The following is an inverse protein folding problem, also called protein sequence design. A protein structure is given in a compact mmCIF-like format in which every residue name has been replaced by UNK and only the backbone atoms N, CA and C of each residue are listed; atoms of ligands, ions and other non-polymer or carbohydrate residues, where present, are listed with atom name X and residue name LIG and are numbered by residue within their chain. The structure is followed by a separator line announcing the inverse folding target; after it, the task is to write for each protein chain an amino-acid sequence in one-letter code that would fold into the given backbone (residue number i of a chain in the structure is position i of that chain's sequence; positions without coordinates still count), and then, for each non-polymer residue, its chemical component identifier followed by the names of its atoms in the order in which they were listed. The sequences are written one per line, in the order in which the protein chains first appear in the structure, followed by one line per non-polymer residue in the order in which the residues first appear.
data_IF_269100181109
#
_entry.id   IF_269100181109
#
_cell.length_a   1.000
_cell.length_b   1.000
_cell.length_c   1.000
_cell.angle_alpha   90.00
_cell.angle_beta   90.00
_cell.angle_gamma   90.00
#
_symmetry.space_group_name_H-M   'P 1'
#
loop_
_entity.id
_entity.type
_entity.pdbx_description
1 polymer ?
#
# COMPACT_ATOMS: atom_id res chain seq x y z
N UNK A 1 -51.61 -48.44 32.74
CA UNK A 1 -51.10 -47.46 31.70
C UNK A 1 -49.92 -46.89 31.04
N UNK A 2 -49.31 -46.66 30.89
CA UNK A 2 -47.79 -46.23 30.85
C UNK A 2 -47.97 -45.10 30.07
N UNK A 3 -47.34 -44.12 31.08
CA UNK A 3 -47.12 -42.75 30.68
C UNK A 3 -45.30 -42.45 30.24
N UNK A 4 -44.90 -43.04 29.34
CA UNK A 4 -43.56 -42.47 28.80
C UNK A 4 -43.44 -42.77 27.39
N UNK A 5 -43.22 -41.39 27.24
CA UNK A 5 -43.36 -41.17 25.36
C UNK A 5 -42.88 -39.61 24.76
N UNK A 6 -43.19 -38.91 26.08
CA UNK A 6 -42.96 -36.90 25.57
C UNK A 6 -41.44 -36.53 25.90
N UNK A 7 -40.26 -37.37 26.63
CA UNK A 7 -39.14 -36.94 26.93
C UNK A 7 -38.10 -36.99 25.71
N UNK A 8 -38.23 -37.63 24.78
CA UNK A 8 -37.08 -37.42 23.90
C UNK A 8 -37.67 -36.51 22.22
N UNK A 9 -38.18 -35.77 22.52
CA UNK A 9 -38.80 -35.26 21.31
C UNK A 9 -38.04 -33.39 21.54
N UNK A 10 -37.64 -33.12 22.99
CA UNK A 10 -36.59 -31.71 23.15
C UNK A 10 -35.76 -32.33 23.09
N UNK A 11 -34.60 -33.35 23.16
CA UNK A 11 -33.67 -33.43 22.63
C UNK A 11 -33.11 -33.84 20.84
N UNK A 12 -34.13 -34.48 20.42
CA UNK A 12 -33.70 -34.31 18.89
C UNK A 12 -34.18 -33.03 18.53
N UNK A 13 -35.17 -32.21 18.93
CA UNK A 13 -35.27 -31.13 18.32
C UNK A 13 -34.12 -29.88 18.63
N UNK A 14 -33.57 -30.09 19.62
CA UNK A 14 -32.35 -29.35 19.89
C UNK A 14 -31.20 -29.93 18.96
N UNK A 15 -31.02 -30.85 18.48
CA UNK A 15 -29.86 -31.62 17.89
C UNK A 15 -30.70 -30.84 16.51
N UNK A 16 -31.48 -31.33 15.72
CA UNK A 16 -31.86 -30.79 14.65
C UNK A 16 -31.71 -29.31 14.64
N UNK A 17 -32.33 -28.30 15.71
CA UNK A 17 -31.56 -27.18 15.65
C UNK A 17 -30.44 -26.65 15.26
N UNK A 18 -29.77 -27.15 16.36
CA UNK A 18 -28.15 -27.38 16.32
C UNK A 18 -27.40 -27.79 14.95
N UNK A 19 -27.93 -28.67 14.13
CA UNK A 19 -27.46 -29.68 13.05
C UNK A 19 -28.12 -28.00 11.77
N UNK A 20 -29.16 -27.72 11.86
CA UNK A 20 -29.32 -26.52 10.81
C UNK A 20 -28.65 -25.07 11.27
N UNK A 21 -28.66 -24.96 12.16
CA UNK A 21 -27.81 -23.24 13.03
C UNK A 21 -25.87 -23.91 12.40
N UNK A 22 -25.39 -25.11 12.61
CA UNK A 22 -23.94 -25.33 11.73
C UNK A 22 -24.15 -25.08 10.33
N UNK A 23 -25.22 -25.81 9.82
CA UNK A 23 -24.96 -25.99 8.54
C UNK A 23 -25.66 -24.22 7.87
N UNK A 24 -26.52 -23.46 8.41
CA UNK A 24 -26.59 -22.14 7.79
C UNK A 24 -25.09 -21.46 8.06
N UNK A 25 -24.67 -21.19 9.52
CA UNK A 25 -23.35 -20.66 9.18
C UNK A 25 -22.18 -21.46 8.07
N UNK A 26 -21.94 -23.05 7.67
CA UNK A 26 -21.19 -23.26 7.26
C UNK A 26 -21.67 -23.28 5.28
N UNK A 27 -22.83 -22.87 5.30
CA UNK A 27 -23.16 -22.04 3.77
C UNK A 27 -22.98 -20.92 3.71
N UNK A 28 -23.11 -19.70 4.50
CA UNK A 28 -22.92 -18.62 5.24
C UNK A 28 -21.42 -18.29 5.03
N UNK A 29 -20.66 -18.88 5.41
CA UNK A 29 -19.22 -18.81 5.38
C UNK A 29 -18.45 -19.17 3.97
N UNK A 30 -19.64 -20.45 3.22
CA UNK A 30 -18.99 -20.62 2.00
C UNK A 30 -19.41 -19.83 0.76
N UNK A 31 -20.21 -18.86 0.99
CA UNK A 31 -20.73 -17.73 -0.10
C UNK A 31 -19.74 -16.61 0.08
N UNK A 32 -19.29 -16.54 1.21
CA UNK A 32 -18.70 -15.29 1.75
C UNK A 32 -17.29 -15.72 0.95
N UNK A 33 -16.73 -17.03 1.11
CA UNK A 33 -15.32 -17.35 0.18
C UNK A 33 -15.43 -17.39 -1.23
N UNK A 34 -16.99 -17.64 -1.42
CA UNK A 34 -16.93 -17.43 -3.09
C UNK A 34 -17.18 -16.26 -3.53
N UNK A 35 -17.84 -15.37 -2.90
CA UNK A 35 -17.62 -14.22 -2.97
C UNK A 35 -16.47 -12.97 -3.19
N UNK A 36 -16.26 -13.36 -1.90
CA UNK A 36 -14.47 -12.50 -1.93
C UNK A 36 -13.46 -13.21 -3.37
N UNK A 37 -13.49 -14.76 -3.42
CA UNK A 37 -13.08 -15.21 -4.59
C UNK A 37 -13.42 -14.42 -5.76
N UNK A 38 -14.73 -14.43 -6.23
CA UNK A 38 -15.24 -13.73 -7.59
C UNK A 38 -15.00 -12.07 -7.49
N UNK A 39 -14.78 -11.62 -6.36
CA UNK A 39 -14.11 -10.13 -6.19
C UNK A 39 -13.07 -10.01 -6.76
N UNK A 40 -12.00 -10.75 -6.22
CA UNK A 40 -10.49 -10.63 -6.42
C UNK A 40 -10.60 -11.18 -7.59
N UNK A 41 -11.23 -12.20 -8.43
CA UNK A 41 -11.17 -12.33 -9.92
C UNK A 41 -11.29 -11.05 -10.81
N UNK A 42 -11.90 -9.49 -9.97
CA UNK A 42 -11.91 -8.75 -11.06
C UNK A 42 -10.82 -7.72 -11.37
N UNK A 43 -9.57 -8.09 -10.36
CA UNK A 43 -8.21 -7.58 -10.32
C UNK A 43 -7.69 -7.36 -11.51
N UNK A 44 -7.72 -6.30 -11.88
CA UNK A 44 -6.65 -5.85 -13.40
C UNK A 44 -4.95 -7.15 -13.02
N UNK A 45 -4.61 -7.75 -14.33
CA UNK A 45 -3.65 -8.22 -13.99
C UNK A 45 -2.25 -8.01 -15.38
N UNK A 46 -1.13 -7.35 -14.82
CA UNK A 46 -0.44 -6.40 -15.71
C UNK A 46 0.63 -8.29 -16.45
N UNK A 47 0.46 -8.38 -17.36
CA UNK A 47 1.05 -9.66 -18.04
C UNK A 47 2.56 -9.05 -18.25
N UNK A 48 2.76 -8.27 -18.58
CA UNK A 48 4.13 -7.22 -18.95
C UNK A 48 4.80 -7.13 -17.86
N UNK A 49 4.14 -6.94 -16.56
CA UNK A 49 5.01 -6.78 -15.30
C UNK A 49 5.27 -8.35 -15.28
N UNK A 50 4.82 -9.41 -15.36
CA UNK A 50 4.81 -10.61 -14.60
C UNK A 50 6.18 -11.15 -15.38
N UNK A 51 6.53 -10.80 -16.60
CA UNK A 51 7.41 -11.33 -17.65
C UNK A 51 8.87 -10.83 -17.13
N UNK A 52 9.07 -9.25 -15.91
CA UNK A 52 10.24 -9.23 -15.77
C UNK A 52 10.15 -9.72 -14.37
N UNK A 53 9.40 -10.29 -14.07
CA UNK A 53 9.92 -10.44 -12.13
C UNK A 53 10.89 -11.29 -12.12
N UNK A 54 11.55 -10.76 -10.64
CA UNK A 54 12.23 -12.47 -10.37
C UNK A 54 11.58 -13.67 -10.05
N UNK A 55 12.94 -14.54 -10.23
CA UNK A 55 12.35 -15.93 -9.28
C UNK A 55 11.75 -15.96 -8.32
N UNK A 56 11.22 -17.13 -7.73
CA UNK A 56 10.63 -16.73 -6.46
C UNK A 56 12.22 -16.98 -5.10
N UNK A 57 12.53 -16.42 -4.42
CA UNK A 57 13.41 -16.50 -2.95
C UNK A 57 13.15 -17.47 -1.91
N UNK A 58 13.68 -18.17 -1.33
CA UNK A 58 13.20 -19.22 -0.24
C UNK A 58 13.60 -18.44 0.93
N UNK A 59 14.52 -16.93 0.81
CA UNK A 59 14.33 -16.48 1.97
C UNK A 59 13.48 -14.99 2.44
N UNK A 60 13.04 -14.98 1.19
CA UNK A 60 12.31 -13.80 1.46
C UNK A 60 11.29 -13.40 -0.20
N UNK A 61 10.49 -12.30 -0.03
CA UNK A 61 9.84 -11.68 -0.95
C UNK A 61 9.81 -10.07 -1.21
N UNK A 62 9.95 -9.34 -2.69
CA UNK A 62 9.60 -8.11 -2.42
C UNK A 62 8.48 -7.81 -3.23
N UNK A 63 7.76 -6.92 -3.17
CA UNK A 63 6.20 -6.51 -3.64
C UNK A 63 6.94 -5.15 -4.03
N UNK A 64 6.92 -4.90 -5.15
CA UNK A 64 6.84 -3.39 -6.16
C UNK A 64 5.68 -3.00 -5.84
N UNK A 65 5.45 -1.59 -4.78
CA UNK A 65 4.28 -1.17 -4.71
C UNK A 65 4.40 0.30 -5.48
N UNK A 66 3.18 0.86 -6.22
CA UNK A 66 3.49 1.75 -7.11
C UNK A 66 1.81 2.41 -6.90
N UNK A 67 2.01 3.72 -6.45
CA UNK A 67 0.77 4.47 -6.56
C UNK A 67 0.88 5.21 -7.88
N UNK A 68 -0.03 5.26 -8.42
CA UNK A 68 -0.24 5.93 -9.99
C UNK A 68 -0.63 7.32 -9.41
N UNK A 69 -0.69 8.17 -10.54
CA UNK A 69 -1.74 9.18 -10.51
C UNK A 69 -3.21 9.48 -11.58
N UNK A 70 -3.49 8.30 -12.12
CA UNK A 70 -4.55 7.87 -12.59
C UNK A 70 -5.89 8.12 -12.28
N UNK A 71 -6.22 9.25 -13.00
CA UNK A 71 -7.68 9.48 -12.53
C UNK A 71 -8.96 8.70 -13.27
N UNK A 72 -8.64 7.55 -14.26
CA UNK A 72 -9.45 6.86 -14.39
C UNK A 72 -10.55 6.65 -13.62
N UNK A 73 -11.96 6.87 -14.17
CA UNK A 73 -13.51 7.33 -12.81
C UNK A 73 -13.27 7.98 -11.79
N UNK A 74 -12.49 9.18 -11.97
CA UNK A 74 -12.56 10.06 -11.52
C UNK A 74 -13.71 10.93 -11.14
N UNK A 75 -14.63 10.98 -10.21
CA UNK A 75 -16.09 11.24 -10.16
C UNK A 75 -16.14 13.21 -10.47
N UNK A 76 -16.40 13.82 -10.59
CA UNK A 76 -16.55 15.34 -10.75
C UNK A 76 -17.58 15.81 -9.35
N UNK A 77 -18.28 14.87 -8.75
CA UNK A 77 -18.60 15.13 -7.48
C UNK A 77 -18.29 15.13 -5.96
N UNK A 78 -17.17 14.48 -6.16
CA UNK A 78 -16.16 14.13 -5.10
C UNK A 78 -15.72 14.94 -4.76
N UNK A 79 -15.21 15.28 -3.30
CA UNK A 79 -14.97 16.84 -2.54
C UNK A 79 -13.54 16.99 -2.78
N UNK A 80 -12.61 15.91 -3.45
CA UNK A 80 -11.84 16.27 -3.49
C UNK A 80 -11.01 16.62 -5.39
N UNK A 81 -12.03 16.27 -5.59
CA UNK A 81 -12.21 16.72 -7.59
C UNK A 81 -11.30 17.56 -8.03
N UNK A 82 -11.57 18.97 -7.21
CA UNK A 82 -10.96 20.29 -7.56
C UNK A 82 -9.10 19.88 -7.61
N UNK A 83 -8.82 19.33 -6.25
CA UNK A 83 -7.47 18.82 -5.89
C UNK A 83 -6.78 18.06 -6.70
N UNK A 84 -7.75 17.06 -6.97
CA UNK A 84 -6.64 15.80 -8.13
C UNK A 84 -7.50 16.45 -9.65
N UNK A 85 -8.25 16.83 -9.80
CA UNK A 85 -8.75 16.86 -11.46
C UNK A 85 -9.12 15.59 -12.12
N UNK A 86 -10.14 16.27 -13.59
CA UNK A 86 -10.41 15.17 -14.63
C UNK A 86 -9.81 13.85 -15.09
N UNK A 87 -10.05 13.20 -15.61
CA UNK A 87 -9.10 12.54 -16.58
C UNK A 87 -9.22 13.56 -17.94
N UNK A 88 -7.75 13.28 -18.85
CA UNK A 88 -7.33 14.06 -19.45
C UNK A 88 -6.68 15.44 -19.23
N UNK A 89 -6.75 15.59 -17.67
CA UNK A 89 -6.37 17.02 -17.48
C UNK A 89 -4.49 17.05 -17.61
N UNK A 90 -3.86 15.67 -17.28
CA UNK A 90 -2.85 15.70 -16.93
C UNK A 90 -2.22 14.28 -18.23
N UNK A 91 -1.41 14.88 -19.06
CA UNK A 91 -1.06 13.64 -20.28
C UNK A 91 0.15 13.14 -19.47
N UNK A 92 0.36 11.31 -19.44
CA UNK A 92 0.95 10.39 -19.33
C UNK A 92 0.91 9.82 -17.77
N UNK A 93 1.10 8.90 -17.56
CA UNK A 93 1.32 7.85 -16.54
C UNK A 93 2.26 8.15 -15.52
N UNK A 94 1.62 8.82 -14.33
CA UNK A 94 3.21 9.49 -13.55
C UNK A 94 2.30 8.00 -12.16
N UNK A 95 3.84 8.22 -11.46
CA UNK A 95 3.92 7.10 -10.28
C UNK A 95 4.11 8.61 -9.68
N UNK A 96 3.27 8.63 -8.00
CA UNK A 96 3.58 9.55 -6.94
C UNK A 96 3.68 9.01 -5.91
N UNK A 97 4.29 7.58 -5.86
CA UNK A 97 4.77 7.03 -4.93
C UNK A 97 5.53 5.47 -5.39
N UNK A 98 6.86 5.14 -5.09
CA UNK A 98 7.17 3.61 -5.56
C UNK A 98 7.85 3.55 -4.20
N UNK A 99 7.35 2.26 -4.00
CA UNK A 99 7.85 1.56 -2.34
C UNK A 99 8.39 0.14 -2.92
N UNK A 100 9.02 -0.62 -2.31
CA UNK A 100 9.05 -1.85 -2.07
C UNK A 100 8.99 -2.11 -0.98
N UNK A 101 8.01 -3.47 -0.64
CA UNK A 101 7.53 -3.99 0.49
C UNK A 101 8.52 -4.96 0.96
N UNK A 102 9.41 -5.74 1.81
CA UNK A 102 9.96 -6.67 1.77
C UNK A 102 9.31 -7.65 3.20
N UNK A 103 9.33 -8.76 2.43
CA UNK A 103 8.79 -9.79 3.49
C UNK A 103 9.92 -10.97 4.06
N UNK A 104 10.46 -10.88 5.18
CA UNK A 104 10.81 -11.90 5.92
C UNK A 104 10.49 -13.12 5.79
N UNK A 105 10.02 -14.29 5.18
CA UNK A 105 10.04 -15.61 5.16
C UNK A 105 9.94 -16.32 6.26
N UNK A 106 11.29 -16.64 7.01
CA UNK A 106 11.89 -16.95 8.20
C UNK A 106 11.32 -16.31 9.31
N UNK A 107 11.12 -15.12 9.45
CA UNK A 107 10.71 -14.30 10.78
C UNK A 107 9.35 -13.76 10.73
N UNK A 108 8.67 -13.47 9.70
CA UNK A 108 7.41 -13.21 9.19
C UNK A 108 7.43 -11.82 8.98
N UNK A 109 8.76 -10.73 9.16
CA UNK A 109 9.04 -9.29 9.83
C UNK A 109 8.77 -8.71 8.19
N UNK A 110 8.48 -7.77 8.26
CA UNK A 110 8.33 -6.83 6.99
C UNK A 110 8.82 -5.56 6.78
N UNK A 111 9.13 -4.97 5.73
CA UNK A 111 10.09 -3.72 5.81
C UNK A 111 9.42 -2.54 4.44
N UNK A 112 9.40 -1.70 4.68
CA UNK A 112 8.96 -0.64 3.36
C UNK A 112 10.54 0.01 3.13
N UNK A 113 11.20 0.53 1.84
CA UNK A 113 11.50 0.80 1.49
C UNK A 113 11.03 2.11 0.35
N UNK A 114 10.85 3.39 0.03
CA UNK A 114 10.79 4.78 -0.91
C UNK A 114 11.46 5.26 -1.51
N UNK A 115 11.59 4.77 -3.09
CA UNK A 115 12.53 6.30 -3.96
C UNK A 115 11.88 7.07 -4.27
N UNK A 116 12.66 8.43 -3.93
CA UNK A 116 12.05 9.47 -4.43
C UNK A 116 12.01 9.50 -5.85
N UNK A 117 10.95 10.24 -6.55
CA UNK A 117 9.99 10.22 -7.62
C UNK A 117 11.10 10.93 -8.63
N UNK A 118 12.59 11.98 -7.83
CA UNK A 118 13.57 12.54 -8.99
C UNK A 118 14.94 11.92 -8.60
N UNK A 119 15.16 10.72 -8.30
CA UNK A 119 16.04 9.72 -8.39
C UNK A 119 16.85 9.87 -9.55
N UNK A 120 17.38 10.42 -9.97
CA UNK A 120 18.75 10.32 -11.57
C UNK A 120 19.04 9.02 -11.24
N UNK A 121 18.49 7.64 -12.37
CA UNK A 121 19.52 6.54 -12.52
C UNK A 121 19.13 6.10 -13.76
N UNK A 122 19.63 5.10 -14.43
CA UNK A 122 19.19 4.31 -15.72
C UNK A 122 18.38 3.60 -15.36
N UNK A 123 17.31 3.80 -16.56
CA UNK A 123 16.18 3.24 -16.99
C UNK A 123 16.31 1.99 -17.80
N UNK A 124 15.88 1.06 -16.92
CA UNK A 124 15.78 -0.21 -17.98
C UNK A 124 16.78 -1.09 -17.62
N UNK A 125 17.17 -1.04 -19.53
CA UNK A 125 18.51 -2.36 -19.53
C UNK A 125 19.92 -1.03 -19.31
N UNK A 126 19.64 0.09 -19.31
CA UNK A 126 20.47 0.89 -18.94
C UNK A 126 20.81 2.01 -20.10
N UNK A 127 19.94 1.97 -21.34
CA UNK A 127 20.56 2.99 -22.57
C UNK A 127 19.94 3.93 -21.94
N UNK A 128 19.52 4.46 -21.28
CA UNK A 128 18.61 5.83 -21.10
C UNK A 128 19.34 6.36 -19.67
N UNK A 129 19.51 7.19 -19.56
CA UNK A 129 19.34 7.77 -17.55
C UNK A 129 18.23 8.87 -17.50
N UNK A 130 17.19 9.02 -16.70
CA UNK A 130 16.49 9.92 -16.23
C UNK A 130 16.13 9.92 -14.78
N UNK A 131 15.13 10.57 -14.51
CA UNK A 131 14.39 10.72 -12.86
C UNK A 131 13.61 8.77 -12.69
N UNK A 132 13.83 8.12 -12.05
CA UNK A 132 13.17 7.20 -11.68
C UNK A 132 11.35 7.22 -12.19
N UNK A 133 10.99 8.54 -11.91
CA UNK A 133 9.59 8.17 -12.22
C UNK A 133 9.12 7.97 -13.95
N UNK A 134 10.59 8.56 -14.59
CA UNK A 134 10.49 8.18 -16.43
C UNK A 134 10.32 6.67 -16.53
N UNK A 135 10.88 5.89 -15.68
CA UNK A 135 10.74 4.26 -15.92
C UNK A 135 9.44 4.26 -15.76
N UNK A 136 8.14 4.62 -15.13
CA UNK A 136 7.12 4.21 -14.70
C UNK A 136 6.23 4.56 -16.11
N UNK A 137 6.69 6.03 -16.65
CA UNK A 137 6.05 6.59 -18.07
C UNK A 137 6.08 5.50 -19.15
N UNK A 138 7.85 4.99 -18.98
CA UNK A 138 7.98 4.10 -20.46
C UNK A 138 7.20 3.07 -20.17
N UNK A 139 6.81 2.47 -19.00
CA UNK A 139 6.24 0.93 -19.42
C UNK A 139 6.52 0.26 -17.56
N UNK A 140 5.92 -0.43 -17.07
CA UNK A 140 5.93 -1.38 -16.15
C UNK A 140 6.82 -2.23 -16.00
N UNK A 141 7.52 -2.88 -17.16
CA UNK A 141 8.54 -3.77 -17.49
C UNK A 141 9.85 -2.69 -17.00
N UNK A 142 10.04 -1.78 -17.96
CA UNK A 142 11.04 -0.76 -17.38
C UNK A 142 11.19 -0.62 -16.10
N UNK A 143 10.16 0.18 -15.34
CA UNK A 143 10.50 0.33 -13.93
C UNK A 143 10.47 -0.90 -13.66
N UNK A 144 10.05 -2.50 -13.39
CA UNK A 144 10.66 -3.33 -12.69
C UNK A 144 12.31 -3.54 -13.39
N UNK A 145 12.54 -3.43 -14.14
CA UNK A 145 14.14 -3.66 -15.04
C UNK A 145 14.73 -2.48 -13.85
N UNK A 146 14.66 -1.48 -13.80
CA UNK A 146 15.16 -0.10 -13.24
C UNK A 146 15.37 -0.33 -11.74
N UNK A 147 14.53 -1.01 -11.43
CA UNK A 147 14.66 -1.00 -9.48
C UNK A 147 15.73 -2.52 -9.50
N UNK A 148 15.22 -3.33 -10.19
CA UNK A 148 16.35 -4.46 -10.17
C UNK A 148 17.88 -4.27 -11.07
N UNK A 149 18.29 -3.71 -11.54
CA UNK A 149 19.56 -3.27 -12.13
C UNK A 149 19.96 -1.87 -11.52
N UNK A 150 19.74 -1.16 -11.15
CA UNK A 150 20.46 0.15 -10.32
C UNK A 150 20.28 -0.15 -8.72
N UNK A 151 19.65 -0.72 -8.36
CA UNK A 151 19.47 -1.16 -6.58
C UNK A 151 19.61 -2.38 -6.35
N UNK A 152 20.13 -3.33 -7.50
CA UNK A 152 20.36 -4.77 -6.99
C UNK A 152 18.91 -5.61 -5.82
N UNK A 153 17.65 -5.08 -6.56
CA UNK A 153 16.53 -5.33 -5.29
C UNK A 153 15.65 -6.11 -6.50
N UNK A 154 15.67 -7.57 -6.13
CA UNK A 154 14.74 -8.78 -6.58
C UNK A 154 13.52 -8.62 -6.84
N UNK A 155 12.54 -8.24 -7.69
CA UNK A 155 11.14 -7.82 -7.69
C UNK A 155 10.37 -9.08 -8.14
N UNK A 156 9.60 -10.23 -7.03
CA UNK A 156 8.69 -11.24 -7.01
C UNK A 156 7.33 -10.84 -7.09
N UNK A 157 6.98 -9.36 -6.98
CA UNK A 157 5.60 -9.25 -7.33
C UNK A 157 5.11 -7.57 -7.02
N UNK A 158 4.19 -7.49 -8.57
CA UNK A 158 3.69 -6.05 -8.65
C UNK A 158 2.66 -5.61 -7.84
N UNK A 159 2.13 -4.50 -7.25
CA UNK A 159 1.51 -4.01 -6.84
C UNK A 159 0.73 -2.45 -7.03
N UNK A 160 -0.31 -2.63 -7.99
CA UNK A 160 -0.60 -0.46 -8.27
C UNK A 160 -1.89 -0.46 -8.18
N UNK A 161 -2.13 0.70 -7.60
CA UNK A 161 -2.94 1.48 -7.12
C UNK A 161 -3.25 2.82 -7.39
N UNK A 162 -4.53 3.15 -8.20
CA UNK A 162 -4.73 4.51 -8.40
C UNK A 162 -5.55 5.14 -7.03
N UNK A 163 -5.46 6.64 -7.27
CA UNK A 163 -6.08 7.38 -6.67
C UNK A 163 -7.70 7.06 -5.94
N UNK A 164 -8.73 6.61 -6.73
CA UNK A 164 -9.83 6.10 -6.72
C UNK A 164 -9.66 4.39 -5.75
N UNK A 165 -8.74 3.45 -6.20
CA UNK A 165 -8.61 2.33 -5.51
C UNK A 165 -7.83 2.42 -4.01
N UNK A 166 -7.10 3.80 -3.87
CA UNK A 166 -6.59 4.13 -2.70
C UNK A 166 -7.78 4.71 -2.09
N UNK A 167 -8.75 5.94 -2.07
CA UNK A 167 -9.88 6.09 -1.15
C UNK A 167 -10.63 4.84 -1.07
N UNK A 168 -11.05 3.85 -2.17
CA UNK A 168 -12.00 2.94 -1.57
C UNK A 168 -11.27 1.90 -1.01
N UNK A 169 -10.13 1.50 -1.09
CA UNK A 169 -9.14 0.71 -0.03
C UNK A 169 -9.75 1.12 1.31
N UNK A 170 -8.99 2.51 1.38
CA UNK A 170 -8.93 3.39 2.75
C UNK A 170 -9.81 2.85 3.68
N UNK A 171 -11.16 3.47 2.81
CA UNK A 171 -13.04 3.68 3.32
C UNK A 171 -13.25 2.07 3.87
N UNK A 172 -12.78 1.18 2.88
CA UNK A 172 -12.88 -0.18 2.70
C UNK A 172 -12.80 -0.51 4.47
N UNK A 173 -11.41 -0.27 4.77
CA UNK A 173 -10.91 -0.50 6.35
C UNK A 173 -11.53 -0.10 7.35
N UNK A 174 -12.38 0.87 6.84
CA UNK A 174 -13.04 2.23 7.59
C UNK A 174 -11.77 3.15 8.16
N UNK A 175 -11.12 3.43 7.03
CA UNK A 175 -9.99 4.50 7.82
C UNK A 175 -8.65 4.36 8.55
N UNK A 176 -7.91 4.97 8.82
CA UNK A 176 -6.21 5.03 9.43
C UNK A 176 -6.49 6.26 10.07
N UNK A 177 -5.87 5.41 11.18
CA UNK A 177 -5.54 6.18 12.22
C UNK A 177 -4.13 6.49 12.44
N UNK A 178 -3.86 8.33 11.99
CA UNK A 178 -2.67 9.07 11.95
C UNK A 178 -2.29 9.82 13.72
N UNK A 179 -1.32 10.07 13.71
CA UNK A 179 -1.25 10.95 14.44
C UNK A 179 0.02 11.92 15.09
N UNK A 180 -0.71 13.26 14.91
CA UNK A 180 -0.03 14.49 14.87
C UNK A 180 0.31 14.99 15.81
N UNK A 181 2.02 15.42 17.00
CA UNK A 181 2.15 16.38 17.70
C UNK A 181 1.45 18.00 17.49
N UNK A 182 1.18 18.57 16.64
CA UNK A 182 1.04 19.69 16.39
C UNK A 182 0.15 19.57 14.96
N UNK A 183 -0.62 20.66 15.56
CA UNK A 183 -1.91 20.79 14.07
C UNK A 183 -1.11 20.61 12.90
N UNK A 184 -1.72 19.89 11.53
CA UNK A 184 -1.24 19.93 10.48
C UNK A 184 -1.97 20.52 9.22
N UNK A 185 -1.32 21.32 8.00
CA UNK A 185 -2.61 21.19 6.78
C UNK A 185 -1.22 21.30 5.60
N UNK A 186 -2.19 20.89 4.08
CA UNK A 186 -1.50 21.15 3.84
C UNK A 186 -2.68 22.16 2.62
N UNK A 187 -2.72 23.26 2.39
CA UNK A 187 -2.90 24.05 1.66
C UNK A 187 -3.46 23.68 0.09
N UNK A 188 -2.58 23.39 -0.82
CA UNK A 188 -2.39 22.81 -1.91
C UNK A 188 -3.26 21.49 -2.29
N UNK A 189 -3.53 20.82 -1.34
CA UNK A 189 -4.08 19.11 -1.07
C UNK A 189 -5.43 19.54 -0.44
N UNK A 190 -5.69 20.63 0.62
CA UNK A 190 -6.68 20.63 0.95
C UNK A 190 -6.87 19.76 2.55
N UNK A 191 -5.29 19.24 2.91
CA UNK A 191 -5.58 18.44 4.13
C UNK A 191 -5.42 19.17 5.57
N UNK A 192 -6.35 19.18 6.72
CA UNK A 192 -6.12 19.72 8.06
C UNK A 192 -6.69 18.72 8.74
N UNK A 193 -5.32 18.60 9.48
CA UNK A 193 -5.66 17.54 11.15
C UNK A 193 -5.11 18.74 12.17
N UNK A 194 -6.03 18.31 12.99
CA UNK A 194 -5.72 19.02 14.58
C UNK A 194 -4.44 18.23 15.30
N UNK A 195 -3.97 18.28 16.41
CA UNK A 195 -2.81 17.52 17.27
C UNK A 195 -3.99 16.79 17.76
N UNK A 196 -3.15 15.61 18.05
CA UNK A 196 -3.89 14.44 18.21
C UNK A 196 -3.70 12.88 17.22
N UNK A 197 -4.40 11.99 17.29
CA UNK A 197 -4.59 10.98 16.53
C UNK A 197 -5.96 11.25 15.98
N UNK A 198 -6.26 10.87 14.74
CA UNK A 198 -6.92 11.54 13.80
C UNK A 198 -7.74 9.78 13.12
N UNK A 199 -8.86 9.33 13.10
CA UNK A 199 -9.28 8.92 11.92
C UNK A 199 -9.10 9.30 10.78
N UNK A 200 -8.16 9.00 9.24
CA UNK A 200 -8.05 9.78 8.23
C UNK A 200 -8.74 8.46 7.23
N UNK A 201 -10.29 9.21 6.60
CA UNK A 201 -11.05 8.48 5.64
C UNK A 201 -10.07 8.45 4.10
N UNK A 202 -10.93 8.34 3.11
CA UNK A 202 -9.91 7.99 2.02
C UNK A 202 -9.71 9.91 1.30
N UNK A 203 -10.58 10.01 1.35
CA UNK A 203 -10.19 11.45 0.98
C UNK A 203 -9.43 12.49 1.47
N UNK A 204 -9.17 12.25 2.47
CA UNK A 204 -8.37 12.80 4.10
C UNK A 204 -7.28 12.25 3.67
N UNK A 205 -6.68 10.88 3.70
CA UNK A 205 -5.77 10.05 3.82
C UNK A 205 -5.23 10.13 2.17
N UNK A 206 -5.96 10.30 0.91
CA UNK A 206 -5.14 10.83 -0.02
C UNK A 206 -4.85 12.14 -0.29
N UNK A 207 -5.04 13.22 0.31
CA UNK A 207 -4.63 14.25 0.64
C UNK A 207 -3.75 14.44 1.35
N UNK A 208 -3.55 13.90 3.01
CA UNK A 208 -2.49 13.37 3.37
C UNK A 208 -1.28 12.97 2.55
N UNK A 209 -1.18 11.88 1.82
CA UNK A 209 -0.63 10.87 1.34
C UNK A 209 0.59 11.76 -0.02
N UNK A 210 -0.28 12.69 -0.37
CA UNK A 210 -0.16 13.78 -1.56
C UNK A 210 0.42 15.12 -1.24
N UNK A 211 0.46 15.53 0.29
CA UNK A 211 0.98 16.56 0.91
C UNK A 211 2.77 16.91 0.33
N UNK A 212 3.06 17.85 0.08
CA UNK A 212 4.41 18.23 -0.18
C UNK A 212 4.36 19.52 0.37
N UNK A 213 3.61 20.45 0.86
CA UNK A 213 3.41 21.72 1.29
C UNK A 213 3.30 21.74 2.83
N UNK A 214 3.48 20.61 3.70
CA UNK A 214 3.02 20.16 4.61
C UNK A 214 3.75 21.11 5.49
N UNK A 215 2.55 22.27 6.60
CA UNK A 215 3.26 22.78 7.36
C UNK A 215 2.53 22.16 9.00
N UNK A 216 3.03 22.80 9.50
CA UNK A 216 3.14 22.26 11.17
C UNK A 216 2.64 23.55 12.26
N UNK A 217 1.89 23.46 12.84
CA UNK A 217 1.61 24.71 13.79
C UNK A 217 2.16 24.79 15.37
N UNK A 218 3.61 25.45 15.16
CA UNK A 218 4.48 25.58 16.38
C UNK A 218 4.49 26.81 16.56
N UNK A 219 4.20 26.76 18.65
CA UNK A 219 4.17 28.33 19.03
C UNK A 219 2.55 29.33 18.42
N UNK A 220 2.01 28.98 17.99
CA UNK A 220 0.58 29.62 17.14
C UNK A 220 1.26 30.24 15.51
N UNK A 221 2.48 29.65 14.92
CA UNK A 221 2.83 29.86 13.85
C UNK A 221 2.67 28.81 12.78
N UNK A 222 2.40 29.18 11.66
CA UNK A 222 2.39 27.51 10.86
C UNK A 222 3.95 27.72 9.81
N UNK A 223 4.31 26.23 10.01
CA UNK A 223 5.96 26.17 9.49
C UNK A 223 5.67 25.13 8.71
N UNK A 224 6.41 25.83 7.45
CA UNK A 224 6.51 24.53 6.66
C UNK A 224 7.50 23.44 6.65
N UNK A 225 7.57 22.37 6.48
CA UNK A 225 8.34 21.38 6.81
C UNK A 225 9.54 21.03 5.92
N UNK A 226 10.12 21.89 4.78
CA UNK A 226 10.69 22.53 4.03
C UNK A 226 11.22 20.97 3.21
N UNK A 227 10.87 19.79 3.72
CA UNK A 227 11.42 18.68 3.23
C UNK A 227 10.58 18.02 1.53
N UNK A 228 9.51 19.02 1.48
CA UNK A 228 9.01 18.80 0.05
C UNK A 228 9.03 17.37 -0.16
N UNK A 229 9.16 17.07 -1.29
CA UNK A 229 8.99 15.80 -2.10
C UNK A 229 9.39 14.29 -0.81
N UNK A 230 10.34 14.53 0.04
CA UNK A 230 11.37 13.68 0.90
C UNK A 230 10.03 13.70 2.42
N UNK A 231 9.81 14.85 2.54
CA UNK A 231 8.96 14.84 3.47
C UNK A 231 7.37 13.96 3.47
N UNK A 232 7.44 14.11 1.97
CA UNK A 232 6.12 13.24 1.13
C UNK A 232 6.55 11.77 1.28
N UNK A 233 7.54 11.17 1.11
CA UNK A 233 7.61 9.84 0.95
C UNK A 233 7.83 9.33 2.59
N UNK A 234 8.42 10.45 3.58
CA UNK A 234 8.25 10.19 4.73
C UNK A 234 6.32 9.55 5.36
N UNK A 235 5.51 10.84 5.21
CA UNK A 235 4.75 10.81 5.64
C UNK A 235 3.85 9.44 4.58
N UNK A 236 4.15 9.06 3.52
CA UNK A 236 3.34 7.49 2.49
C UNK A 236 4.15 6.51 3.16
N UNK A 237 5.20 6.43 3.53
CA UNK A 237 5.96 5.24 4.15
C UNK A 237 4.80 5.26 5.67
N UNK A 238 4.89 6.35 6.54
CA UNK A 238 3.99 6.05 7.82
C UNK A 238 2.83 5.74 7.83
N UNK A 239 1.98 6.21 6.74
CA UNK A 239 0.71 5.89 6.14
C UNK A 239 0.68 5.10 5.27
N UNK A 240 1.31 3.80 4.73
CA UNK A 240 1.65 2.68 4.02
C UNK A 240 1.62 1.76 5.01
N UNK A 241 2.32 1.95 6.18
CA UNK A 241 3.02 1.00 7.82
C UNK A 241 1.30 0.84 8.28
N UNK A 242 0.79 2.01 8.60
CA UNK A 242 -0.68 2.51 9.44
C UNK A 242 -1.61 1.65 8.66
N UNK A 243 -1.75 1.84 7.86
CA UNK A 243 -2.61 1.24 6.76
C UNK A 243 -2.95 -0.32 7.01
N UNK A 244 -1.65 -0.77 6.66
CA UNK A 244 -1.54 -2.31 6.91
C UNK A 244 -2.16 -3.12 8.26
N UNK A 245 -1.22 -2.10 9.13
CA UNK A 245 -1.82 -2.63 10.36
C UNK A 245 -2.90 -2.59 10.71
N UNK A 246 -3.96 -1.32 10.37
CA UNK A 246 -4.96 -1.25 10.43
C UNK A 246 -5.72 -2.40 9.55
N UNK A 247 -5.60 -2.30 8.67
CA UNK A 247 -6.36 -3.79 7.73
C UNK A 247 -6.21 -5.09 8.15
N UNK A 248 -5.53 -5.09 8.48
CA UNK A 248 -4.98 -6.84 9.88
C UNK A 248 -5.62 -6.74 10.61
N UNK A 249 -5.31 -5.53 11.85
CA UNK A 249 -6.45 -5.43 13.01
C UNK A 249 -7.79 -5.76 12.70
N UNK A 250 -8.41 -4.83 11.58
CA UNK A 250 -10.03 -5.15 11.25
C UNK A 250 -10.24 -6.28 10.95
N UNK A 251 -9.49 -7.29 10.01
CA UNK A 251 -9.72 -8.62 9.04
C UNK A 251 -9.98 -9.88 10.25
N UNK A 252 -9.16 -9.20 11.35
CA UNK A 252 -8.90 -10.33 12.82
C UNK A 252 -10.25 -9.97 13.37
N UNK A 253 -10.72 -9.22 13.68
CA UNK A 253 -11.83 -8.34 14.10
C UNK A 253 -13.34 -8.84 13.59
N UNK A 254 -13.27 -8.72 12.13
CA UNK A 254 -14.23 -9.37 11.49
C UNK A 254 -13.97 -9.24 10.17
N UNK A 255 -13.83 -10.97 9.59
CA UNK A 255 -13.67 -11.50 8.39
C UNK A 255 -14.54 -11.37 7.61
N UNK A 256 -15.62 -11.03 8.06
CA UNK A 256 -16.56 -10.54 6.95
C UNK A 256 -16.74 -9.08 6.16
N UNK A 257 -15.98 -8.32 6.69
CA UNK A 257 -15.78 -6.84 6.09
C UNK A 257 -14.39 -7.03 4.60
N UNK A 258 -14.16 -8.37 4.96
CA UNK A 258 -12.68 -8.52 3.79
C UNK A 258 -13.52 -8.17 2.08
N UNK A 259 -14.67 -8.78 1.74
CA UNK A 259 -15.79 -9.02 0.88
C UNK A 259 -15.93 -7.39 0.27
N UNK A 260 -16.36 -6.78 1.22
CA UNK A 260 -16.72 -5.66 1.32
C UNK A 260 -15.93 -4.05 0.54
N UNK A 261 -14.67 -4.51 1.67
CA UNK A 261 -13.20 -4.17 1.37
C UNK A 261 -12.96 -4.08 0.39
N UNK A 262 -13.17 -5.17 -0.34
CA UNK A 262 -12.26 -5.41 -1.88
C UNK A 262 -13.08 -4.81 -2.74
N UNK A 263 -14.45 -4.97 -2.76
CA UNK A 263 -15.35 -4.66 -3.96
C UNK A 263 -15.39 -3.22 -4.52
N UNK A 264 -15.02 -2.24 -3.71
CA UNK A 264 -14.84 -0.92 -4.24
C UNK A 264 -13.10 -0.59 -4.91
N UNK A 265 -12.59 -1.16 -4.72
CA UNK A 265 -11.03 -1.29 -4.72
C UNK A 265 -10.11 -1.96 -5.71
N UNK A 266 -11.31 -3.02 -6.07
CA UNK A 266 -10.58 -4.18 -6.79
C UNK A 266 -10.39 -3.83 -8.22
N UNK A 267 -11.57 -2.78 -9.16
CA UNK A 267 -10.86 -2.16 -9.88
C UNK A 267 -9.92 -0.87 -10.21
N UNK A 268 -9.50 -0.68 -9.35
CA UNK A 268 -8.62 0.23 -9.20
C UNK A 268 -7.45 -0.54 -8.87
N UNK A 269 -7.49 -1.32 -8.74
CA UNK A 269 -5.95 -2.34 -8.99
C UNK A 269 -5.64 -3.42 -9.51
N UNK A 270 -4.29 -3.16 -10.10
CA UNK A 270 -3.53 -4.24 -11.04
C UNK A 270 -2.42 -4.79 -10.11
N UNK A 271 -2.32 -5.68 -10.72
CA UNK A 271 -1.40 -7.00 -9.80
C UNK A 271 -0.45 -7.57 -11.10
N UNK A 272 0.13 -8.72 -10.97
CA UNK A 272 1.15 -9.17 -11.55
C UNK A 272 0.17 -10.53 -11.74
N UNK A 273 0.16 -11.41 -12.52
CA UNK A 273 -0.28 -12.61 -12.88
C UNK A 273 -0.31 -13.55 -11.83
N UNK A 274 0.70 -13.46 -10.98
CA UNK A 274 1.00 -14.64 -9.96
C UNK A 274 0.41 -14.15 -8.42
N UNK A 275 0.54 -12.55 -8.35
CA UNK A 275 0.14 -12.31 -7.03
C UNK A 275 -1.42 -12.87 -6.51
N UNK A 276 -1.54 -13.72 -5.61
CA UNK A 276 -2.59 -14.08 -5.00
C UNK A 276 -2.05 -12.96 -3.46
N UNK A 277 -3.21 -12.12 -3.64
CA UNK A 277 -4.19 -11.35 -2.41
C UNK A 277 -4.37 -11.90 -1.60
N UNK A 278 -4.86 -12.75 -1.54
CA UNK A 278 -5.53 -13.56 0.07
C UNK A 278 -3.76 -14.29 0.63
N UNK A 279 -3.40 -14.74 -0.06
CA UNK A 279 -1.76 -15.06 0.62
C UNK A 279 -0.68 -13.68 0.69
N UNK A 280 -0.84 -12.68 0.25
CA UNK A 280 -0.25 -11.67 -0.06
C UNK A 280 -0.94 -10.97 1.71
N UNK A 281 -1.99 -10.92 1.92
CA UNK A 281 -2.77 -10.07 3.07
C UNK A 281 -2.81 -11.31 4.27
N UNK A 282 -2.20 -12.43 4.44
CA UNK A 282 -2.06 -13.62 5.16
C UNK A 282 -0.30 -13.28 5.76
N UNK A 283 0.30 -13.47 4.64
CA UNK A 283 1.84 -12.68 4.54
C UNK A 283 2.05 -11.52 5.78
N UNK A 284 1.45 -10.50 5.20
CA UNK A 284 1.71 -8.73 5.67
C UNK A 284 1.02 -9.11 6.99
N UNK A 285 0.02 -9.91 7.76
CA UNK A 285 -0.22 -10.13 9.13
C UNK A 285 0.37 -10.06 10.36
N UNK A 286 1.75 -11.18 10.13
CA UNK A 286 2.67 -10.81 11.14
C UNK A 286 3.72 -9.95 10.93
N UNK A 287 3.79 -9.53 9.80
CA UNK A 287 4.58 -7.88 9.81
C UNK A 287 3.83 -7.10 10.06
N UNK A 288 2.28 -6.67 10.55
CA UNK A 288 1.43 -5.67 11.14
C UNK A 288 1.14 -5.59 12.55
N UNK A 289 1.58 -7.02 13.05
CA UNK A 289 1.44 -7.03 14.47
C UNK A 289 2.65 -7.00 15.32
N UNK A 290 3.80 -6.98 14.40
CA UNK A 290 5.36 -6.65 14.44
C UNK A 290 5.66 -5.35 14.01
N UNK A 291 6.22 -3.79 14.34
CA UNK A 291 6.07 -2.95 13.66
C UNK A 291 7.11 -3.41 12.08
N UNK A 292 6.40 -2.65 11.12
CA UNK A 292 6.82 -2.65 10.13
C UNK A 292 7.89 -1.11 9.61
N UNK A 293 9.49 -2.28 9.73
CA UNK A 293 10.26 -1.01 9.85
C UNK A 293 10.40 -0.61 8.37
N UNK A 294 11.03 1.03 8.81
CA UNK A 294 10.51 1.49 7.85
C UNK A 294 12.15 2.40 6.93
N UNK A 295 12.42 2.42 5.84
CA UNK A 295 14.25 2.91 5.57
C UNK A 295 13.68 3.54 4.07
N UNK A 296 14.50 4.84 4.22
CA UNK A 296 14.63 5.20 3.25
C UNK A 296 16.43 5.45 2.82
N UNK A 297 16.34 5.73 1.44
CA UNK A 297 17.21 5.91 0.90
C UNK A 297 18.16 6.77 1.22
N UNK A 298 19.66 7.08 1.70
CA UNK A 298 20.36 8.32 1.68
C UNK A 298 20.55 8.76 0.08
N UNK A 299 20.07 10.37 -0.11
CA UNK A 299 20.31 11.36 -1.29
C UNK A 299 20.71 12.08 -0.68
N UNK A 300 21.34 12.53 -1.89
CA UNK A 300 22.10 14.51 -2.44
C UNK A 300 21.22 14.59 -3.37
N UNK A 301 21.18 16.17 -3.41
CA UNK A 301 20.56 16.72 -4.50
C UNK A 301 22.20 16.92 -5.57
N UNK A 302 21.52 16.77 -6.90
CA UNK A 302 22.86 17.59 -7.95
C UNK A 302 21.90 17.83 -8.66
N UNK A 303 22.49 18.22 -10.44
CA UNK A 303 21.82 19.26 -11.09
C UNK A 303 22.29 17.95 -12.88
N UNK A 304 21.69 18.22 -13.31
CA UNK A 304 21.62 17.84 -14.74
C UNK A 304 21.26 18.81 -15.66
N UNK A 305 21.75 19.24 -16.11
CA UNK A 305 21.73 20.94 -16.84
C UNK A 305 20.77 21.69 -16.11
N UNK A 306 19.45 21.80 -16.60
CA UNK A 306 18.50 22.68 -15.83
C UNK A 306 17.75 22.07 -14.82
N UNK A 307 17.71 20.79 -14.89
CA UNK A 307 17.03 19.59 -14.27
C UNK A 307 17.39 19.68 -12.51
N UNK A 308 17.14 20.33 -11.34
CA UNK A 308 17.31 19.47 -10.26
C UNK A 308 16.99 17.83 -9.97
N UNK A 309 17.75 17.09 -9.61
CA UNK A 309 17.49 15.64 -9.56
C UNK A 309 18.21 15.58 -8.22
N UNK A 310 18.12 14.13 -7.43
CA UNK A 310 18.53 13.70 -6.32
C UNK A 310 19.43 11.89 -7.19
N UNK A 311 20.60 11.94 -6.22
CA UNK A 311 21.63 10.83 -6.38
C UNK A 311 21.53 10.55 -5.09
N UNK A 312 21.66 8.91 -5.34
CA UNK A 312 21.89 7.80 -4.05
C UNK A 312 23.19 8.04 -3.58
N UNK A 313 23.69 8.39 -2.18
CA UNK A 313 24.58 8.12 -1.52
C UNK A 313 24.95 6.47 -1.08
N UNK A 314 26.44 6.86 -0.86
CA UNK A 314 27.03 5.41 -1.14
C UNK A 314 26.12 4.70 0.54
N UNK A 315 25.46 5.35 1.42
CA UNK A 315 25.53 5.66 2.68
C UNK A 315 24.19 4.82 2.63
N UNK A 316 23.28 4.68 1.28
CA UNK A 316 22.14 4.04 0.89
C UNK A 316 23.10 1.94 1.07
N UNK A 317 24.44 2.00 0.89
CA UNK A 317 24.21 0.19 0.46
C UNK A 317 23.82 -0.22 1.47
N UNK A 318 24.19 -0.40 2.94
CA UNK A 318 23.41 -1.48 3.48
C UNK A 318 21.67 -1.71 3.34
N UNK A 319 20.89 -1.30 3.41
CA UNK A 319 19.69 -0.78 2.94
C UNK A 319 19.62 -1.23 1.91
N UNK A 320 19.74 -1.43 0.47
CA UNK A 320 20.40 -2.09 -0.71
C UNK A 320 20.16 -3.24 -0.56
N UNK A 321 21.58 -3.97 0.30
CA UNK A 321 22.33 -4.92 0.27
C UNK A 321 21.16 -5.78 1.28
N UNK A 322 19.89 -5.54 2.30
CA UNK A 322 19.12 -6.18 3.05
C UNK A 322 18.02 -6.17 2.02
N UNK A 323 17.50 -5.06 1.31
CA UNK A 323 16.38 -5.34 0.18
C UNK A 323 16.60 -6.37 -1.04
N UNK A 324 17.88 -6.26 -1.35
CA UNK A 324 18.41 -7.08 -2.51
C UNK A 324 18.81 -8.82 -1.82
N UNK A 325 18.58 -9.14 -0.63
CA UNK A 325 18.85 -10.29 -0.33
C UNK A 325 20.52 -10.54 0.22
N UNK A 326 21.17 -9.89 0.34
CA UNK A 326 22.52 -10.12 0.33
C UNK A 326 23.18 -9.47 1.74
N UNK A 327 22.30 -8.64 2.74
CA UNK A 327 22.74 -8.12 3.97
C UNK A 327 21.70 -8.17 4.99
N UNK A 328 22.46 -7.92 5.98
CA UNK A 328 21.28 -7.96 7.60
C UNK A 328 20.36 -6.62 7.19
N UNK A 329 19.82 -6.99 7.79
CA UNK A 329 18.86 -5.62 7.94
C UNK A 329 19.17 -4.52 8.88
N UNK A 330 19.36 -3.37 8.83
CA UNK A 330 20.35 -2.45 8.59
C UNK A 330 19.65 -1.84 10.57
N UNK A 331 20.31 -1.32 11.29
CA UNK A 331 19.60 -0.65 12.30
C UNK A 331 18.51 0.60 11.66
N UNK A 332 17.45 0.15 12.28
CA UNK A 332 16.06 1.20 12.02
C UNK A 332 16.74 2.49 12.22
N UNK A 333 17.49 3.60 12.22
CA UNK A 333 17.24 4.81 12.80
C UNK A 333 15.52 5.58 12.94
N UNK A 334 15.37 5.83 14.28
CA UNK A 334 13.77 6.59 14.29
C UNK A 334 13.87 7.35 13.83
N UNK A 335 13.20 7.65 12.66
CA UNK A 335 12.67 8.98 12.18
C UNK A 335 12.02 9.35 12.70
N UNK A 336 11.75 10.22 14.10
CA UNK A 336 11.03 10.88 14.68
C UNK A 336 10.63 12.00 14.31
#
# INVERSE_FOLDING_TARGET
MPRSKIKNNHRFRKLIAFALFTAFISVGALQIVAATKSQLATVRRDLVASSELSAPSPGFENYLLVGSDSREGADPNDADFAAIGGEGQVSGRRSDTLMVFHYDIATGAGALISFPRDLWVKLGDGQKAGRINSAYQLGTDVLIRTIQNEFGIPIHHYLEIDFQGFKGLVDSIGGVQICAQFPSRDKHTGFFMPSGCHNLEGVRALAFARSRFFETKVENKWQIDGTSDIGRSKRQRQFIAAMLNTAVTRVISNPFMVSSAFAGATKSIITDENLDLTEFAKKVRPAADGSISRYSLAVYGDRIGEDSVLRVDKDSAPVLAFFGGTGPAPEVLDEN
#
